data_IF_772131881294
#
_entry.id   IF_772131881294
#
_cell.length_a   1.000
_cell.length_b   1.000
_cell.length_c   1.000
_cell.angle_alpha   90.00
_cell.angle_beta   90.00
_cell.angle_gamma   90.00
#
_symmetry.space_group_name_H-M   'P 1'
#
loop_
_entity.id
_entity.type
_entity.pdbx_description
1 polymer ?
#
# COMPACT_ATOMS: atom_id res chain seq x y z
N UNK A 1 -43.93 -22.53 2.16
CA UNK A 1 -42.53 -23.53 2.46
C UNK A 1 -41.09 -22.77 2.51
N UNK A 2 -40.60 -22.23 2.87
CA UNK A 2 -39.41 -21.61 2.95
C UNK A 2 -38.17 -22.98 2.21
N UNK A 3 -37.76 -22.43 1.05
CA UNK A 3 -36.83 -22.50 0.31
C UNK A 3 -35.48 -23.14 1.00
N UNK A 4 -34.54 -22.52 2.01
CA UNK A 4 -33.93 -22.90 3.24
C UNK A 4 -34.15 -23.99 3.42
N UNK A 5 -35.12 -25.07 3.95
CA UNK A 5 -35.25 -26.09 4.75
C UNK A 5 -34.80 -27.52 4.00
N UNK A 6 -34.15 -27.17 2.48
CA UNK A 6 -33.94 -28.27 0.88
C UNK A 6 -32.94 -28.33 1.07
N UNK A 7 -32.43 -27.52 1.44
CA UNK A 7 -30.11 -27.44 1.37
C UNK A 7 -29.72 -28.32 2.10
N UNK A 8 -29.17 -29.22 1.95
CA UNK A 8 -27.85 -29.78 2.97
C UNK A 8 -27.06 -29.32 3.45
N UNK A 9 -27.03 -29.10 4.70
CA UNK A 9 -26.56 -28.20 6.07
C UNK A 9 -25.32 -28.63 6.14
N UNK A 10 -24.31 -28.62 4.77
CA UNK A 10 -22.88 -29.01 4.33
C UNK A 10 -22.10 -27.82 4.49
N UNK A 11 -21.59 -27.88 5.50
CA UNK A 11 -20.17 -26.82 5.32
C UNK A 11 -19.13 -26.91 4.25
N UNK A 12 -19.10 -25.86 3.20
CA UNK A 12 -17.77 -26.23 2.28
C UNK A 12 -16.39 -26.36 2.86
N UNK A 13 -15.60 -27.17 2.25
CA UNK A 13 -14.55 -28.17 2.70
C UNK A 13 -13.54 -27.13 2.35
N UNK A 14 -13.46 -25.99 1.79
CA UNK A 14 -13.03 -24.89 1.50
C UNK A 14 -13.58 -23.63 1.44
N UNK A 15 -13.54 -22.62 2.45
CA UNK A 15 -14.08 -21.29 2.21
C UNK A 15 -13.11 -19.98 1.91
N UNK A 16 -13.15 -19.48 0.79
CA UNK A 16 -11.78 -18.62 0.68
C UNK A 16 -12.79 -16.63 0.69
N UNK A 17 -13.47 -17.01 1.82
CA UNK A 17 -14.15 -15.62 1.96
C UNK A 17 -13.29 -14.26 2.41
N UNK A 18 -12.00 -14.33 2.35
CA UNK A 18 -10.81 -13.31 2.76
C UNK A 18 -11.70 -12.54 3.79
N UNK A 19 -12.19 -11.54 3.02
CA UNK A 19 -12.74 -10.71 3.32
C UNK A 19 -13.32 -10.31 4.85
N UNK A 20 -14.48 -11.59 4.79
CA UNK A 20 -15.08 -12.04 6.05
C UNK A 20 -14.17 -12.69 7.45
N UNK A 21 -13.10 -13.70 6.63
CA UNK A 21 -12.16 -14.26 8.17
C UNK A 21 -10.98 -13.81 8.54
N UNK A 22 -10.68 -12.84 7.27
CA UNK A 22 -9.45 -12.06 7.62
C UNK A 22 -8.30 -12.70 7.78
N UNK A 23 -8.04 -14.12 7.10
CA UNK A 23 -7.11 -15.38 7.78
C UNK A 23 -7.03 -16.25 6.52
N UNK A 24 -5.75 -17.03 6.37
CA UNK A 24 -5.88 -17.96 5.62
C UNK A 24 -6.60 -19.12 5.99
N UNK A 25 -6.72 -20.04 5.23
CA UNK A 25 -6.87 -21.19 5.82
C UNK A 25 -5.57 -22.13 5.34
N UNK A 26 -5.54 -22.98 6.35
CA UNK A 26 -3.66 -23.54 6.70
C UNK A 26 -3.28 -24.44 5.88
N UNK A 27 -4.70 -24.96 4.77
CA UNK A 27 -4.01 -25.62 4.01
C UNK A 27 -3.18 -24.91 2.14
N UNK A 28 -3.63 -23.60 2.65
CA UNK A 28 -2.65 -22.49 1.98
C UNK A 28 -1.51 -22.27 2.47
N UNK A 29 -0.52 -22.85 1.78
CA UNK A 29 0.75 -21.81 1.29
C UNK A 29 0.67 -20.62 0.96
N UNK A 30 1.63 -19.61 1.43
CA UNK A 30 1.28 -18.06 1.14
C UNK A 30 3.07 -18.07 0.76
N UNK A 31 3.35 -17.59 -0.05
CA UNK A 31 4.53 -16.93 -0.34
C UNK A 31 5.02 -15.21 -0.70
N UNK A 32 5.52 -14.49 0.00
CA UNK A 32 6.42 -13.48 -1.10
C UNK A 32 7.50 -13.24 -0.29
N UNK A 33 8.33 -12.56 -1.56
CA UNK A 33 9.94 -12.39 -0.99
C UNK A 33 10.09 -11.05 -0.33
N UNK A 34 8.88 -10.01 -1.02
CA UNK A 34 9.74 -8.89 -0.64
C UNK A 34 8.16 -8.51 0.72
N UNK A 35 8.84 -7.40 1.11
CA UNK A 35 7.77 -6.51 2.18
C UNK A 35 6.68 -6.07 1.81
N UNK A 36 5.69 -5.48 1.64
CA UNK A 36 4.68 -4.83 1.60
C UNK A 36 3.66 -4.09 2.35
N UNK A 37 2.41 -2.86 1.83
CA UNK A 37 2.10 -2.38 2.21
C UNK A 37 0.44 -2.66 1.90
N UNK A 38 -0.46 -2.60 3.47
CA UNK A 38 -1.51 -2.95 3.32
C UNK A 38 -2.35 -1.63 3.86
N UNK A 39 -3.86 -1.01 4.30
CA UNK A 39 -4.42 -0.08 4.53
C UNK A 39 -5.07 -1.30 5.73
N UNK A 40 -5.22 -0.95 6.90
CA UNK A 40 -5.77 -1.24 8.25
C UNK A 40 -7.50 -1.02 8.57
N UNK A 41 -8.15 -1.59 9.34
CA UNK A 41 -9.44 -1.37 9.97
C UNK A 41 -9.41 -0.05 9.89
N UNK A 42 -8.29 0.53 10.45
CA UNK A 42 -8.71 1.96 10.72
C UNK A 42 -8.21 3.08 9.92
N UNK A 43 -7.88 2.19 8.95
CA UNK A 43 -7.42 3.64 7.43
C UNK A 43 -5.99 3.74 7.53
N UNK A 44 -4.77 3.32 8.45
CA UNK A 44 -3.35 3.31 8.43
C UNK A 44 -3.22 2.27 7.52
N UNK A 45 -1.73 3.03 7.16
CA UNK A 45 -1.08 1.84 5.98
C UNK A 45 0.18 1.24 6.85
N UNK A 46 -0.15 0.05 7.06
CA UNK A 46 0.66 -0.88 7.96
C UNK A 46 2.01 -1.16 7.07
N UNK A 47 2.64 -2.04 7.79
CA UNK A 47 4.10 -2.79 6.87
C UNK A 47 3.37 -4.34 7.20
N UNK A 48 3.50 -4.79 6.13
CA UNK A 48 3.81 -6.23 6.47
C UNK A 48 5.36 -7.27 5.82
N UNK A 49 5.83 -7.82 6.67
CA UNK A 49 6.61 -9.14 6.04
C UNK A 49 6.89 -9.61 4.69
N UNK A 50 7.86 -10.15 4.49
CA UNK A 50 7.86 -11.23 3.70
C UNK A 50 7.06 -12.74 4.42
N UNK A 51 6.33 -12.63 3.69
CA UNK A 51 5.43 -14.22 4.00
C UNK A 51 4.33 -13.71 4.94
N UNK A 52 3.96 -13.12 5.03
CA UNK A 52 2.79 -12.58 5.36
C UNK A 52 1.51 -11.91 4.69
N UNK A 53 0.19 -12.55 4.52
CA UNK A 53 -0.90 -12.18 3.84
C UNK A 53 -1.19 -10.61 4.56
N UNK A 54 -1.35 -10.06 3.55
CA UNK A 54 -2.09 -8.66 3.37
C UNK A 54 -3.48 -8.58 2.89
N UNK A 55 -4.35 -8.21 4.35
CA UNK A 55 -5.88 -8.30 4.19
C UNK A 55 -6.55 -6.67 4.16
N UNK A 56 -6.46 -6.09 3.03
CA UNK A 56 -6.38 -4.51 2.51
C UNK A 56 -8.10 -4.15 2.96
N UNK A 57 -7.80 -2.97 3.40
CA UNK A 57 -9.31 -2.20 3.94
C UNK A 57 -9.29 -0.73 3.14
N UNK A 58 -10.75 -0.69 3.06
CA UNK A 58 -11.29 0.64 2.87
C UNK A 58 -10.86 1.69 3.88
N UNK A 59 -10.03 2.66 3.02
CA UNK A 59 -9.15 3.76 4.53
C UNK A 59 -10.50 4.50 4.95
N UNK A 60 -11.50 4.70 4.17
CA UNK A 60 -12.71 5.85 4.62
C UNK A 60 -13.64 5.00 5.48
N UNK A 61 -14.08 3.22 5.00
CA UNK A 61 -15.11 2.85 5.31
C UNK A 61 -14.51 2.12 6.61
N UNK A 62 -13.60 1.43 6.31
CA UNK A 62 -12.44 0.34 7.08
C UNK A 62 -13.29 -1.33 7.08
N UNK A 63 -14.33 -1.10 5.94
CA UNK A 63 -14.54 -2.50 4.94
C UNK A 63 -13.77 -3.53 4.52
N UNK A 64 -13.32 -4.29 5.17
CA UNK A 64 -12.16 -5.45 4.45
C UNK A 64 -12.93 -5.72 3.21
N UNK A 65 -11.59 -5.90 2.47
CA UNK A 65 -11.53 -6.19 0.78
C UNK A 65 -11.51 -7.55 0.50
N UNK A 66 -10.51 -7.60 1.82
CA UNK A 66 -10.01 -9.31 1.28
C UNK A 66 -8.58 -9.37 1.34
N UNK A 67 -7.85 -10.73 0.44
CA UNK A 67 -6.47 -10.80 0.53
C UNK A 67 -6.04 -10.07 -0.39
N UNK A 68 -4.99 -8.97 -0.25
CA UNK A 68 -4.64 -8.27 -1.33
C UNK A 68 -3.76 -9.02 -2.48
N UNK A 69 -3.51 -8.97 -3.54
CA UNK A 69 -2.55 -9.93 -4.38
C UNK A 69 -2.22 -8.72 -5.30
N UNK A 70 -0.92 -8.42 -5.85
CA UNK A 70 -0.77 -7.34 -6.43
C UNK A 70 0.49 -8.48 -7.23
N UNK A 71 0.66 -7.35 -8.60
CA UNK A 71 1.69 -7.82 -9.43
C UNK A 71 3.50 -7.57 -8.63
N UNK A 72 4.38 -8.25 -8.91
CA UNK A 72 6.17 -8.08 -9.17
C UNK A 72 6.06 -6.95 -9.59
N UNK A 73 6.21 -5.94 -8.50
CA UNK A 73 6.39 -4.64 -9.53
C UNK A 73 7.86 -3.68 -8.54
N UNK A 74 8.91 -3.27 -8.93
CA UNK A 74 9.98 -2.78 -8.74
C UNK A 74 9.83 -0.92 -8.62
N UNK A 75 10.35 -0.35 -7.95
CA UNK A 75 10.24 0.80 -7.77
C UNK A 75 11.76 1.24 -8.11
N UNK A 76 11.46 2.21 -9.36
CA UNK A 76 12.39 2.71 -10.21
C UNK A 76 13.29 3.84 -9.57
N UNK A 77 12.21 4.85 -8.94
CA UNK A 77 13.07 5.82 -8.06
C UNK A 77 13.85 5.36 -7.09
N UNK A 78 14.71 5.97 -7.43
CA UNK A 78 15.69 6.36 -5.95
C UNK A 78 15.43 6.92 -5.04
N UNK A 79 15.64 6.55 -3.31
CA UNK A 79 14.86 7.70 -2.31
C UNK A 79 13.58 8.22 -2.84
N UNK A 80 12.51 7.28 -2.97
CA UNK A 80 11.04 7.45 -3.46
C UNK A 80 10.59 8.12 -2.01
N UNK A 81 11.29 7.63 -0.82
CA UNK A 81 10.86 8.25 0.46
C UNK A 81 11.44 8.95 1.53
N UNK A 82 12.38 9.81 0.51
CA UNK A 82 13.40 11.08 0.91
C UNK A 82 13.60 11.68 -0.19
N UNK A 83 12.76 12.70 -0.26
CA UNK A 83 12.52 13.61 -1.56
C UNK A 83 13.29 15.10 -0.89
N UNK A 84 14.23 14.36 0.03
CA UNK A 84 15.59 16.15 0.60
C UNK A 84 16.58 15.41 0.06
N UNK A 85 16.82 14.45 -0.69
CA UNK A 85 18.25 13.57 -1.00
C UNK A 85 18.14 14.51 -2.40
N UNK A 86 19.56 15.02 -2.87
CA UNK A 86 19.76 15.48 -4.03
C UNK A 86 19.68 14.53 -5.50
N UNK A 87 19.27 13.51 -5.46
CA UNK A 87 18.66 12.80 -6.23
C UNK A 87 17.55 13.42 -6.89
N UNK A 88 16.81 14.61 -6.03
CA UNK A 88 15.43 15.30 -6.35
C UNK A 88 16.06 16.40 -6.58
N UNK A 89 15.90 16.47 -7.63
CA UNK A 89 15.89 18.34 -8.41
C UNK A 89 14.68 19.25 -7.94
N UNK A 90 15.28 20.24 -7.53
CA UNK A 90 14.06 21.17 -6.90
C UNK A 90 14.41 22.48 -7.48
N UNK A 91 13.19 22.44 -8.78
CA UNK A 91 13.10 23.83 -8.83
C UNK A 91 12.11 25.06 -8.64
N UNK A 92 12.10 26.02 -8.19
CA UNK A 92 11.57 26.84 -7.48
C UNK A 92 11.08 26.49 -6.36
N UNK A 93 11.33 25.53 -5.52
CA UNK A 93 10.80 24.61 -4.30
C UNK A 93 11.65 24.67 -3.44
N UNK A 94 11.28 24.12 -2.35
CA UNK A 94 12.21 24.02 -1.21
C UNK A 94 11.50 22.81 -0.10
N UNK A 95 12.12 21.78 0.56
CA UNK A 95 11.83 20.76 1.17
C UNK A 95 11.33 21.52 2.51
N UNK A 96 10.42 21.51 2.84
CA UNK A 96 9.91 22.11 4.57
C UNK A 96 10.18 20.78 5.72
N UNK A 97 10.21 20.90 6.74
CA UNK A 97 9.90 19.88 7.70
C UNK A 97 9.14 18.92 7.64
N UNK A 98 9.13 17.77 8.16
CA UNK A 98 8.03 16.88 8.23
C UNK A 98 6.66 17.03 8.67
N UNK A 99 5.79 16.15 8.36
CA UNK A 99 4.84 15.96 8.53
C UNK A 99 4.25 14.33 8.95
N UNK A 100 3.06 14.31 9.97
CA UNK A 100 2.60 13.27 9.69
C UNK A 100 2.46 12.44 8.32
N UNK A 101 2.67 11.41 8.12
CA UNK A 101 2.66 10.48 6.94
C UNK A 101 1.51 9.71 7.39
N UNK A 102 0.71 9.07 6.25
CA UNK A 102 -0.70 8.15 6.37
C UNK A 102 -0.55 6.66 7.06
N UNK A 103 0.89 6.63 7.08
CA UNK A 103 1.28 5.40 8.14
C UNK A 103 1.31 5.45 9.39
N UNK A 104 0.88 6.95 9.91
CA UNK A 104 1.26 7.75 11.31
C UNK A 104 2.33 8.07 11.63
N UNK A 105 3.51 8.24 10.82
CA UNK A 105 4.88 8.53 11.18
C UNK A 105 5.37 9.50 10.68
N UNK A 106 5.88 10.62 11.12
CA UNK A 106 6.58 11.69 10.55
C UNK A 106 7.50 12.33 9.63
N UNK A 107 7.01 11.33 8.67
CA UNK A 107 8.30 11.12 7.67
C UNK A 107 7.86 11.75 6.14
N UNK A 108 6.05 12.24 6.16
CA UNK A 108 6.00 13.18 5.68
C UNK A 108 6.76 14.47 4.99
N UNK A 109 7.09 14.41 3.95
CA UNK A 109 7.69 15.87 3.69
C UNK A 109 6.75 17.16 3.04
N UNK A 110 7.30 18.66 3.43
CA UNK A 110 6.48 19.55 2.75
C UNK A 110 6.81 19.63 1.80
N UNK A 111 6.74 20.21 0.32
CA UNK A 111 7.28 20.64 -0.81
C UNK A 111 6.45 22.13 -0.50
N UNK A 112 7.62 22.88 -0.46
CA UNK A 112 6.77 24.87 -0.22
C UNK A 112 7.73 25.29 -1.71
N UNK A 113 7.13 26.26 -2.44
CA UNK A 113 7.49 26.51 -3.11
C UNK A 113 7.78 28.21 -2.79
N UNK A 114 8.61 28.74 -3.97
CA UNK A 114 9.42 30.32 -3.88
C UNK A 114 8.35 31.33 -4.26
N UNK A 115 8.50 32.10 -4.36
CA UNK A 115 7.89 33.43 -4.86
C UNK A 115 8.28 33.78 -6.50
N UNK A 116 8.73 32.76 -6.72
CA UNK A 116 9.46 33.32 -8.32
C UNK A 116 8.01 32.86 -9.28
N UNK A 117 7.31 33.52 -10.11
CA UNK A 117 6.81 33.56 -11.13
C UNK A 117 6.82 32.41 -12.22
N UNK A 118 7.03 31.25 -11.83
CA UNK A 118 7.13 30.08 -13.19
C UNK A 118 6.65 28.45 -12.68
N UNK A 119 7.01 27.76 -12.90
CA UNK A 119 6.91 26.02 -12.78
C UNK A 119 7.44 26.12 -10.85
N UNK A 120 6.96 25.30 -10.45
CA UNK A 120 7.43 24.72 -9.13
C UNK A 120 6.82 23.32 -9.02
N UNK A 121 8.64 22.51 -8.73
CA UNK A 121 8.36 21.09 -8.92
C UNK A 121 9.60 20.86 -8.74
N UNK A 122 9.32 19.25 -7.85
CA UNK A 122 10.49 18.16 -7.74
C UNK A 122 10.64 17.24 -9.53
N UNK A 123 12.00 16.67 -9.31
CA UNK A 123 12.07 16.12 -10.68
C UNK A 123 13.02 15.07 -10.17
N UNK A 124 13.05 13.65 -10.49
CA UNK A 124 13.89 12.60 -10.96
C UNK A 124 14.45 12.42 -12.08
N UNK A 125 15.62 12.16 -12.99
CA UNK A 125 15.68 11.66 -14.21
C UNK A 125 16.11 10.13 -14.40
N UNK A 126 15.73 9.27 -14.70
CA UNK A 126 15.53 7.74 -14.96
C UNK A 126 15.67 7.55 -16.22
N UNK A 127 16.86 6.70 -16.25
CA UNK A 127 17.91 6.46 -17.16
C UNK A 127 17.23 4.86 -17.35
N UNK A 128 16.51 4.54 -18.53
CA UNK A 128 16.28 3.20 -19.08
C UNK A 128 17.57 2.73 -19.82
N UNK A 129 17.97 1.91 -19.84
CA UNK A 129 18.90 1.27 -20.59
C UNK A 129 18.38 -0.28 -20.87
N UNK A 130 17.79 0.26 -22.24
CA UNK A 130 17.61 -1.05 -23.00
C UNK A 130 18.59 -2.00 -23.56
N UNK A 131 18.71 -2.88 -22.72
CA UNK A 131 19.41 -4.38 -23.07
C UNK A 131 19.09 -5.22 -23.73
#
# INVERSE_FOLDING_TARGET
MSISQNFPNTRPSLNLNFARSKTLDPRITFTRTSTGTYVDEIGIIRYSSADEPRFDHDPVTGECKGLLIEESRQNLLTYSADISNAAWGKTNSSIGPTTTAPDGTSTAYKLIENSTNGYHFISQILFYLNT
#
